data_IF_132785602520
#
_entry.id   IF_132785602520
#
_cell.length_a   1.000
_cell.length_b   1.000
_cell.length_c   1.000
_cell.angle_alpha   90.00
_cell.angle_beta   90.00
_cell.angle_gamma   90.00
#
_symmetry.space_group_name_H-M   'P 1'
#
loop_
_entity.id
_entity.type
_entity.pdbx_description
1 polymer ?
#
# COMPACT_ATOMS: atom_id res chain seq x y z
N UNK A 1 -2.01 -73.38 -5.57
CA UNK A 1 -1.55 -72.16 -6.07
C UNK A 1 -1.79 -70.65 -4.91
N UNK A 2 -1.07 -70.39 -3.59
CA UNK A 2 -1.27 -70.21 -2.95
C UNK A 2 -1.75 -68.33 -3.23
N UNK A 3 -2.49 -67.88 -1.56
CA UNK A 3 -3.08 -66.67 -1.70
C UNK A 3 -2.14 -66.24 -0.69
N UNK A 4 -1.55 -65.01 -1.11
CA UNK A 4 -0.42 -64.58 0.23
C UNK A 4 -1.15 -63.33 0.64
N UNK A 5 -1.19 -63.84 1.94
CA UNK A 5 -2.08 -62.97 3.13
C UNK A 5 -0.44 -62.64 3.61
N UNK A 6 -0.58 -60.80 3.64
CA UNK A 6 0.52 -59.87 3.90
C UNK A 6 0.04 -59.60 5.48
N UNK A 7 0.36 -60.18 6.95
CA UNK A 7 0.89 -60.51 8.11
C UNK A 7 1.61 -59.92 8.62
N UNK A 8 1.83 -57.99 9.08
CA UNK A 8 2.44 -58.11 10.17
C UNK A 8 3.69 -56.84 9.75
N UNK A 9 3.44 -55.64 9.82
CA UNK A 9 4.08 -54.17 9.39
C UNK A 9 3.53 -53.44 10.49
N UNK A 10 4.06 -53.45 11.76
CA UNK A 10 4.46 -52.13 12.54
C UNK A 10 4.50 -50.86 11.79
N UNK A 11 3.20 -49.95 12.11
CA UNK A 11 3.83 -49.08 11.83
C UNK A 11 4.50 -47.45 12.76
N UNK A 12 5.16 -47.55 13.24
CA UNK A 12 6.18 -46.41 13.31
C UNK A 12 6.40 -45.16 12.15
N UNK A 13 5.84 -44.38 11.97
CA UNK A 13 5.79 -42.78 11.23
C UNK A 13 6.49 -41.87 12.63
N UNK A 14 8.33 -41.67 11.81
CA UNK A 14 8.33 -40.29 12.31
C UNK A 14 8.69 -39.97 10.96
N UNK A 15 8.09 -38.59 10.53
CA UNK A 15 8.09 -37.74 9.31
C UNK A 15 9.14 -37.68 8.57
N UNK A 16 9.65 -38.30 7.53
CA UNK A 16 10.18 -37.41 6.43
C UNK A 16 10.13 -38.11 4.84
N UNK A 17 10.03 -39.28 4.84
CA UNK A 17 9.73 -40.53 3.45
C UNK A 17 9.36 -41.52 3.75
N UNK A 18 8.35 -41.66 3.58
CA UNK A 18 7.40 -43.58 3.34
C UNK A 18 8.14 -43.59 1.94
N UNK A 19 9.56 -44.17 1.92
CA UNK A 19 9.93 -45.06 0.56
C UNK A 19 9.01 -46.59 1.15
N UNK A 20 8.05 -46.55 0.02
CA UNK A 20 7.33 -48.15 0.37
C UNK A 20 8.29 -49.29 -0.45
N UNK A 21 8.91 -50.03 0.03
CA UNK A 21 10.00 -51.29 -1.15
C UNK A 21 9.13 -51.97 -1.92
N UNK A 22 9.40 -51.72 -2.35
CA UNK A 22 8.81 -52.21 -4.15
C UNK A 22 8.30 -51.46 -4.82
N UNK A 23 7.39 -50.33 -5.49
CA UNK A 23 7.43 -49.18 -6.04
C UNK A 23 6.71 -48.06 -5.59
N UNK A 24 6.99 -47.03 -6.46
CA UNK A 24 6.34 -45.77 -6.15
C UNK A 24 4.87 -45.47 -5.88
N UNK A 25 4.42 -45.53 -4.86
CA UNK A 25 2.54 -44.71 -5.07
C UNK A 25 2.84 -43.50 -5.40
N UNK A 26 2.21 -42.96 -6.22
CA UNK A 26 1.88 -41.43 -6.28
C UNK A 26 1.39 -41.03 -4.72
N UNK A 27 1.27 -39.51 -4.61
CA UNK A 27 0.34 -38.75 -3.97
C UNK A 27 -0.71 -38.72 -4.95
N UNK A 28 -1.94 -39.04 -4.77
CA UNK A 28 -2.66 -39.09 -5.39
C UNK A 28 -3.64 -37.74 -5.43
N UNK A 29 -3.60 -37.35 -6.55
CA UNK A 29 -4.57 -35.66 -6.78
C UNK A 29 -5.57 -35.77 -6.58
N UNK A 30 -5.91 -36.14 -4.69
CA UNK A 30 -7.39 -35.60 -4.45
C UNK A 30 -7.30 -36.38 -2.65
N UNK A 31 -6.42 -36.30 -2.23
CA UNK A 31 -6.29 -36.06 -0.64
C UNK A 31 -5.52 -34.71 -0.05
N UNK A 32 -6.58 -33.98 0.57
CA UNK A 32 -6.16 -32.68 1.21
C UNK A 32 -4.76 -33.05 2.50
N UNK A 33 -3.50 -32.94 1.70
CA UNK A 33 -2.46 -32.79 2.70
C UNK A 33 -2.19 -31.23 3.50
N UNK A 34 -2.60 -31.43 4.58
CA UNK A 34 -1.97 -29.98 5.38
C UNK A 34 -0.67 -29.56 5.90
N UNK A 35 -0.20 -29.59 4.61
CA UNK A 35 1.22 -28.79 5.37
C UNK A 35 1.73 -27.42 6.03
N UNK A 36 1.74 -27.51 7.26
CA UNK A 36 2.19 -26.15 7.97
C UNK A 36 3.42 -25.52 7.47
N UNK A 37 3.92 -24.92 6.35
CA UNK A 37 5.22 -24.27 6.19
C UNK A 37 4.95 -23.04 6.66
N UNK A 38 6.11 -22.90 7.15
CA UNK A 38 6.59 -21.61 7.75
C UNK A 38 7.60 -20.54 6.67
N UNK A 39 6.57 -19.33 6.64
CA UNK A 39 7.42 -18.37 5.69
C UNK A 39 8.42 -18.64 4.86
N UNK A 40 8.80 -19.62 3.48
CA UNK A 40 9.22 -19.81 2.58
C UNK A 40 8.91 -20.72 1.35
N UNK A 41 7.81 -20.94 1.48
CA UNK A 41 7.04 -21.83 0.27
C UNK A 41 5.72 -21.29 0.18
N UNK A 42 5.87 -20.69 -1.21
CA UNK A 42 4.86 -20.07 -1.94
C UNK A 42 4.58 -21.38 -3.48
N UNK A 43 5.48 -22.45 -3.43
CA UNK A 43 5.74 -22.93 -4.70
C UNK A 43 5.02 -24.92 -4.56
N UNK A 44 5.54 -25.09 -3.50
CA UNK A 44 5.52 -26.68 -3.53
C UNK A 44 4.28 -27.29 -2.59
N UNK A 45 3.14 -26.47 -2.74
CA UNK A 45 1.89 -27.12 -2.02
C UNK A 45 0.66 -27.41 -2.89
N UNK A 46 0.72 -25.78 -3.87
CA UNK A 46 -0.39 -25.89 -4.78
C UNK A 46 -0.25 -26.38 -5.94
N UNK A 47 -0.87 -27.48 -6.50
CA UNK A 47 -1.00 -27.08 -8.34
C UNK A 47 -2.12 -26.19 -8.84
N UNK A 48 -1.95 -24.97 -8.08
CA UNK A 48 -2.25 -23.76 -8.49
C UNK A 48 -1.80 -22.84 -8.99
N UNK A 49 -1.94 -21.73 -9.82
CA UNK A 49 -1.63 -20.71 -10.64
C UNK A 49 -1.50 -19.72 -9.68
N UNK A 50 -0.57 -19.40 -8.29
CA UNK A 50 -0.09 -18.85 -7.81
C UNK A 50 0.48 -17.64 -8.34
N UNK A 51 -0.50 -16.77 -8.66
CA UNK A 51 -0.50 -15.01 -8.66
C UNK A 51 0.13 -14.48 -7.66
N UNK A 52 0.87 -14.38 -7.42
CA UNK A 52 1.93 -13.17 -6.48
C UNK A 52 1.68 -11.89 -7.00
N UNK A 53 0.97 -11.15 -7.22
CA UNK A 53 0.72 -9.79 -7.29
C UNK A 53 1.29 -8.91 -6.21
N UNK A 54 2.90 -8.41 -6.31
CA UNK A 54 3.57 -7.52 -5.78
C UNK A 54 2.40 -6.39 -5.91
N UNK A 55 1.52 -6.15 -5.10
CA UNK A 55 1.08 -4.41 -5.87
C UNK A 55 1.98 -3.63 -5.54
N UNK A 56 1.93 -2.53 -6.77
CA UNK A 56 2.80 -1.26 -6.34
C UNK A 56 1.97 -0.52 -6.01
N UNK A 57 2.78 0.18 -4.96
CA UNK A 57 1.72 1.53 -3.89
C UNK A 57 1.50 2.36 -4.94
N UNK A 58 0.50 2.65 -5.86
CA UNK A 58 0.18 4.13 -6.74
C UNK A 58 -0.67 4.62 -5.37
N UNK A 59 -0.15 5.81 -5.94
CA UNK A 59 -0.23 7.03 -4.54
C UNK A 59 -1.28 7.43 -5.29
N UNK A 60 -2.25 7.54 -4.76
CA UNK A 60 -4.30 8.34 -4.70
C UNK A 60 -3.69 9.67 -5.38
N UNK A 61 -3.89 10.04 -6.44
CA UNK A 61 -3.41 11.31 -7.00
C UNK A 61 -5.46 12.04 -7.21
N UNK A 62 -5.55 12.93 -6.47
CA UNK A 62 -7.32 13.92 -6.61
C UNK A 62 -6.72 15.34 -7.28
N UNK A 63 -7.70 15.61 -8.08
CA UNK A 63 -7.62 17.03 -8.89
C UNK A 63 -8.81 17.87 -7.78
N UNK A 64 -8.24 19.12 -7.41
CA UNK A 64 -8.69 19.50 -6.85
C UNK A 64 -9.20 20.94 -7.28
N UNK A 65 -10.71 21.09 -7.22
CA UNK A 65 -10.88 22.38 -8.10
C UNK A 65 -10.34 23.36 -7.61
N UNK A 66 -9.30 24.84 -8.04
CA UNK A 66 -9.06 25.93 -7.65
C UNK A 66 -9.98 26.51 -6.59
N UNK A 67 -9.61 27.09 -5.50
CA UNK A 67 -10.45 27.91 -4.47
C UNK A 67 -9.60 28.70 -3.66
N UNK A 68 -10.27 29.66 -2.98
CA UNK A 68 -9.44 30.10 -1.91
C UNK A 68 -9.17 29.75 -0.79
N UNK A 69 -9.87 28.48 -0.82
CA UNK A 69 -10.17 27.30 0.45
C UNK A 69 -10.39 26.18 0.02
N UNK A 70 -9.18 25.18 -0.48
CA UNK A 70 -9.29 24.16 -0.95
C UNK A 70 -9.30 23.44 -0.07
N UNK A 71 -9.93 22.29 -0.19
CA UNK A 71 -10.31 21.46 0.90
C UNK A 71 -9.40 19.95 0.14
N UNK A 72 -8.90 18.88 1.22
CA UNK A 72 -8.26 17.47 0.76
C UNK A 72 -8.38 16.99 2.26
N UNK A 73 -8.74 15.59 1.44
CA UNK A 73 -9.55 14.43 1.95
C UNK A 73 -7.94 13.42 2.34
N UNK A 74 -7.24 13.58 3.48
CA UNK A 74 -6.30 13.10 3.83
C UNK A 74 -5.82 11.32 3.39
N UNK A 75 -7.57 10.92 3.62
CA UNK A 75 -7.97 8.92 4.29
C UNK A 75 -8.19 8.76 2.49
N UNK A 76 -8.19 9.62 1.46
CA UNK A 76 -8.44 9.49 0.23
C UNK A 76 -7.04 9.64 -0.66
N UNK A 77 -6.50 11.10 -0.36
CA UNK A 77 -5.44 11.81 -1.55
C UNK A 77 -3.84 11.29 -0.75
N UNK A 78 -3.31 11.28 -1.78
CA UNK A 78 -1.81 10.85 -1.80
C UNK A 78 -0.72 12.30 -1.91
N UNK A 79 -1.96 12.87 -3.17
CA UNK A 79 -1.44 14.28 -3.78
C UNK A 79 -2.31 14.65 -4.09
N UNK A 80 -2.40 16.10 -3.60
CA UNK A 80 -3.52 16.77 -4.45
C UNK A 80 -3.01 17.39 -5.18
N UNK A 81 -3.74 17.78 -6.63
CA UNK A 81 -3.47 18.62 -7.77
C UNK A 81 -4.30 19.50 -7.46
N UNK A 82 -4.02 20.74 -7.40
CA UNK A 82 -4.58 22.05 -8.08
C UNK A 82 -3.96 23.01 -9.29
N UNK A 83 -4.68 23.38 -10.00
CA UNK A 83 -4.29 23.65 -11.55
C UNK A 83 -4.84 24.74 -12.05
N UNK A 84 -4.22 26.11 -12.55
CA UNK A 84 -4.42 27.07 -12.95
C UNK A 84 -5.11 28.27 -11.47
N UNK A 85 -4.61 28.20 -10.67
CA UNK A 85 -5.27 28.76 -9.75
C UNK A 85 -5.08 30.60 -10.14
N UNK A 86 -6.45 31.11 -9.92
CA UNK A 86 -6.77 32.63 -10.58
C UNK A 86 -6.33 33.04 -8.97
N UNK A 87 -6.46 32.87 -7.83
CA UNK A 87 -6.92 33.58 -6.94
C UNK A 87 -5.75 32.95 -5.90
N UNK A 88 -5.83 34.49 -4.84
CA UNK A 88 -4.63 33.83 -4.12
C UNK A 88 -5.01 32.68 -2.82
N UNK A 89 -4.77 31.58 -2.25
CA UNK A 89 -5.12 30.51 -1.40
C UNK A 89 -4.90 31.63 0.11
N UNK A 90 -6.27 31.61 0.55
CA UNK A 90 -6.24 31.66 2.04
C UNK A 90 -6.38 31.20 3.15
N UNK A 91 -6.21 30.13 2.98
CA UNK A 91 -6.48 28.24 3.98
C UNK A 91 -6.37 27.48 3.35
N UNK A 92 -5.68 26.38 3.57
CA UNK A 92 -6.20 25.10 3.00
C UNK A 92 -6.69 23.98 4.36
N UNK A 93 -7.69 23.67 3.79
CA UNK A 93 -8.81 22.91 5.28
C UNK A 93 -8.13 21.26 4.66
N UNK A 94 -8.02 20.63 5.89
CA UNK A 94 -7.91 19.42 5.58
C UNK A 94 -9.15 18.33 6.66
N UNK A 95 -9.34 17.48 5.62
CA UNK A 95 -10.43 16.56 6.54
C UNK A 95 -9.69 15.15 6.14
N UNK A 96 -10.77 14.52 7.04
CA UNK A 96 -10.05 12.92 7.02
C UNK A 96 -9.40 12.70 8.72
N UNK A 97 -8.52 11.37 8.81
CA UNK A 97 -8.28 11.19 10.17
C UNK A 97 -7.04 10.51 9.80
N UNK A 98 -6.14 10.84 9.28
CA UNK A 98 -4.67 10.75 9.14
C UNK A 98 -4.03 9.75 9.89
N UNK A 99 -3.28 8.85 9.79
CA UNK A 99 -2.40 7.91 10.44
C UNK A 99 -1.17 8.41 10.64
N UNK A 100 -0.22 7.80 11.94
CA UNK A 100 0.98 8.33 11.82
C UNK A 100 1.59 8.14 10.49
N UNK A 101 3.00 8.99 10.29
CA UNK A 101 3.41 8.93 8.53
C UNK A 101 3.18 8.32 7.89
N UNK A 102 1.79 9.13 7.46
CA UNK A 102 0.74 9.89 6.26
C UNK A 102 1.61 10.47 5.58
N UNK A 103 2.03 10.52 4.13
CA UNK A 103 2.57 11.20 3.40
C UNK A 103 1.20 11.94 2.66
N UNK A 104 1.61 13.33 2.65
CA UNK A 104 1.14 14.42 1.76
C UNK A 104 1.41 14.98 0.76
N UNK A 105 1.32 14.99 -0.63
CA UNK A 105 1.91 16.01 -1.79
C UNK A 105 1.28 17.05 -1.81
N UNK A 106 1.28 18.43 -1.81
CA UNK A 106 0.40 19.49 -2.50
C UNK A 106 1.16 19.98 -3.66
N UNK A 107 0.27 19.63 -4.69
CA UNK A 107 1.00 20.33 -5.90
C UNK A 107 -0.17 21.72 -6.42
N UNK A 108 0.93 22.23 -6.67
CA UNK A 108 -0.03 24.15 -7.04
C UNK A 108 0.74 24.42 -8.45
N UNK A 109 -0.04 25.15 -9.51
CA UNK A 109 0.26 25.70 -10.89
C UNK A 109 -0.67 26.67 -10.63
N UNK A 110 -0.40 28.23 -10.91
CA UNK A 110 -0.92 29.52 -11.04
C UNK A 110 -1.15 29.49 -12.60
N UNK A 111 -2.05 30.40 -13.09
CA UNK A 111 -2.54 30.77 -14.29
C UNK A 111 -1.32 31.96 -15.15
N UNK A 112 -0.22 31.56 -14.50
CA UNK A 112 0.99 32.74 -15.40
C UNK A 112 1.13 34.24 -14.50
N UNK A 113 0.58 34.27 -13.27
CA UNK A 113 0.32 34.94 -11.89
C UNK A 113 0.57 34.66 -10.89
N UNK A 114 2.13 34.72 -10.27
CA UNK A 114 1.80 34.24 -8.84
C UNK A 114 1.03 34.34 -7.89
N UNK A 115 0.71 33.20 -7.10
CA UNK A 115 -0.33 33.54 -6.36
C UNK A 115 0.29 33.07 -4.89
N UNK A 116 -0.25 33.96 -3.84
CA UNK A 116 0.14 33.89 -2.39
C UNK A 116 -0.43 32.60 -2.28
N UNK A 117 -0.04 32.25 -1.00
CA UNK A 117 -0.54 30.66 -0.31
C UNK A 117 -0.35 30.68 1.29
N UNK A 118 -1.60 30.74 1.75
CA UNK A 118 -2.08 31.05 3.39
C UNK A 118 -2.05 29.26 3.45
N UNK A 119 -1.26 28.52 4.05
CA UNK A 119 -1.23 27.47 4.82
C UNK A 119 -2.38 27.43 5.96
N UNK A 120 -3.42 26.17 6.06
CA UNK A 120 -4.14 26.01 7.24
C UNK A 120 -3.55 25.92 8.38
N UNK A 121 -4.55 26.00 9.40
CA UNK A 121 -3.68 25.09 10.85
C UNK A 121 -3.62 23.43 10.77
N UNK A 122 -3.58 22.82 9.93
CA UNK A 122 -3.47 21.48 9.76
C UNK A 122 -2.22 21.22 9.15
N UNK A 123 -1.47 22.47 8.78
CA UNK A 123 -0.62 22.26 8.76
C UNK A 123 0.57 22.90 9.31
N UNK A 124 2.13 22.90 9.15
CA UNK A 124 3.27 23.04 10.16
C UNK A 124 4.29 23.07 9.71
N UNK A 125 5.24 23.56 10.15
CA UNK A 125 6.40 23.90 9.40
C UNK A 125 6.70 25.37 8.40
N UNK A 126 7.47 25.78 7.79
CA UNK A 126 7.78 26.49 6.65
C UNK A 126 7.37 26.24 5.13
N UNK A 127 6.37 25.61 4.74
CA UNK A 127 6.30 25.34 3.35
C UNK A 127 6.32 26.71 2.62
N UNK A 128 6.78 26.38 0.97
CA UNK A 128 6.59 27.84 0.47
C UNK A 128 5.39 28.17 0.31
N UNK A 129 5.34 29.92 0.29
CA UNK A 129 3.73 30.52 0.57
C UNK A 129 3.49 31.51 -1.05
N UNK A 130 4.01 30.89 -1.86
CA UNK A 130 3.87 31.84 -3.09
C UNK A 130 4.23 30.69 -4.18
N UNK A 131 3.24 30.91 -5.31
CA UNK A 131 3.65 30.07 -6.44
C UNK A 131 4.38 30.90 -7.40
N UNK A 132 5.47 30.12 -8.16
CA UNK A 132 5.96 30.81 -9.63
C UNK A 132 5.01 30.60 -10.72
N UNK A 133 5.01 31.94 -11.63
CA UNK A 133 4.25 31.69 -12.86
C UNK A 133 4.96 30.49 -13.49
N UNK A 134 3.53 30.20 -13.73
CA UNK A 134 3.34 28.51 -15.07
C UNK A 134 4.31 27.70 -14.52
N UNK A 135 5.08 27.62 -13.07
CA UNK A 135 5.71 26.23 -12.59
C UNK A 135 5.00 25.83 -11.15
N UNK A 136 5.33 24.15 -11.54
CA UNK A 136 4.28 23.26 -10.35
C UNK A 136 5.09 23.88 -9.05
N UNK A 137 4.43 24.09 -8.37
CA UNK A 137 5.13 24.22 -7.20
C UNK A 137 4.40 23.02 -6.19
N UNK A 138 5.61 22.36 -5.83
CA UNK A 138 5.57 20.92 -4.85
C UNK A 138 5.51 20.94 -3.15
N UNK A 139 4.90 20.63 -1.99
CA UNK A 139 4.76 20.72 -0.98
C UNK A 139 4.54 19.54 -0.45
N UNK A 140 5.84 18.87 0.18
CA UNK A 140 5.65 17.55 1.05
C UNK A 140 5.20 17.44 1.78
N UNK A 141 4.61 16.80 2.62
CA UNK A 141 4.11 16.62 4.31
C UNK A 141 4.44 15.64 4.99
N UNK A 142 4.59 15.66 6.09
CA UNK A 142 4.03 13.99 6.87
C UNK A 142 3.28 14.44 8.26
N UNK A 143 2.54 13.07 8.06
CA UNK A 143 1.44 13.68 9.35
C UNK A 143 1.82 13.20 10.77
N UNK A 144 1.98 14.28 11.35
CA UNK A 144 2.43 13.87 12.94
C UNK A 144 1.29 13.90 14.02
N UNK A 145 1.22 12.87 14.37
CA UNK A 145 0.09 12.26 15.37
C UNK A 145 0.40 13.00 16.77
N UNK A 146 1.68 13.69 16.97
CA UNK A 146 1.73 14.26 18.69
C UNK A 146 1.60 15.78 18.45
N UNK A 147 1.60 16.59 17.34
CA UNK A 147 1.13 17.32 16.78
C UNK A 147 -0.27 17.55 16.31
N UNK A 148 -0.58 16.70 15.71
CA UNK A 148 -2.16 16.87 15.00
C UNK A 148 -2.00 17.66 13.77
N UNK A 149 -1.12 17.72 13.05
CA UNK A 149 -0.40 18.18 11.94
C UNK A 149 0.67 17.74 10.86
N UNK A 150 -0.15 18.20 9.66
CA UNK A 150 1.38 17.97 8.47
C UNK A 150 2.43 18.72 8.33
N UNK A 151 3.68 18.23 9.26
CA UNK A 151 4.81 18.75 9.47
C UNK A 151 5.48 18.78 7.82
N UNK A 152 5.71 19.75 7.49
CA UNK A 152 6.58 20.49 5.95
C UNK A 152 7.98 19.34 5.82
N UNK A 153 8.37 19.00 5.14
CA UNK A 153 9.52 17.94 5.02
C UNK A 153 10.47 19.17 4.11
#
# INVERSE_FOLDING_TARGET
TAGTVIDGLGVGCEFNVCSIIGGTKAIDNGSAVSVKVRNSVLSSAVGSNVTIIQEERIRRVIAIAQSATPTINSDITDVASITGLAQTITGITLAGTPTPARLLEVQITDNGTARDIVWGGGFAGAPPNKTSPNTILRAFFEWNSVTNKFDYL
#
